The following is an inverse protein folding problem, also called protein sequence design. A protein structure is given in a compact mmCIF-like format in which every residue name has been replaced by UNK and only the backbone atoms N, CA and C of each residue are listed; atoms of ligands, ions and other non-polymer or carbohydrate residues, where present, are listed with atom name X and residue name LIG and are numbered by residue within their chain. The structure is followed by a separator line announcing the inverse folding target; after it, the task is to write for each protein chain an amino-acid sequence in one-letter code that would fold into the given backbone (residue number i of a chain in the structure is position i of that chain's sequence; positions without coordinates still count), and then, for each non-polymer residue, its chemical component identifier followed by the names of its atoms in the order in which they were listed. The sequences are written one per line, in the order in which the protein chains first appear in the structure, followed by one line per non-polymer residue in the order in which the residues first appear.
data_IF_431484470918
#
_entry.id   IF_431484470918
#
_cell.length_a   1.000
_cell.length_b   1.000
_cell.length_c   1.000
_cell.angle_alpha   90.00
_cell.angle_beta   90.00
_cell.angle_gamma   90.00
#
_symmetry.space_group_name_H-M   'P 1'
#
loop_
_entity.id
_entity.type
_entity.pdbx_description
1 polymer ?
#
# COMPACT_ATOMS: atom_id res chain seq x y z
N UNK A 1 22.00 23.12 -12.11
CA UNK A 1 20.59 22.49 -11.43
C UNK A 1 21.56 21.63 -10.36
N UNK A 2 20.34 21.64 -9.37
CA UNK A 2 20.36 21.41 -7.63
C UNK A 2 19.76 19.91 -7.07
N UNK A 3 19.23 19.47 -8.08
CA UNK A 3 17.98 18.50 -7.55
C UNK A 3 18.73 17.27 -8.28
N UNK A 4 18.82 16.20 -7.38
CA UNK A 4 19.25 14.85 -8.61
C UNK A 4 18.53 13.43 -7.96
N UNK A 5 17.38 13.47 -6.64
CA UNK A 5 16.57 13.07 -6.22
C UNK A 5 14.89 13.32 -6.56
N UNK A 6 14.15 13.29 -7.47
CA UNK A 6 12.99 13.38 -7.64
C UNK A 6 12.04 12.42 -6.75
N UNK A 7 10.84 12.77 -5.75
CA UNK A 7 9.78 11.76 -5.80
C UNK A 7 8.82 12.53 -5.90
N UNK A 8 7.92 11.68 -6.86
CA UNK A 8 6.27 12.31 -7.55
C UNK A 8 5.67 10.88 -7.55
N UNK A 9 4.42 11.44 -7.61
CA UNK A 9 2.94 10.12 -7.68
C UNK A 9 3.27 10.46 -9.27
N UNK A 10 2.53 8.78 -9.77
CA UNK A 10 2.76 8.57 -11.31
C UNK A 10 2.30 9.84 -11.79
N UNK A 11 0.71 10.06 -11.15
CA UNK A 11 0.02 10.99 -11.94
C UNK A 11 0.88 12.43 -12.53
N UNK A 12 1.81 12.84 -11.79
CA UNK A 12 2.60 13.98 -11.40
C UNK A 12 3.72 14.01 -12.69
N UNK A 13 4.05 12.62 -12.78
CA UNK A 13 5.59 12.41 -13.30
C UNK A 13 4.86 11.89 -15.05
N UNK A 14 3.68 11.73 -15.14
CA UNK A 14 3.01 11.64 -16.46
C UNK A 14 3.18 13.03 -17.12
N UNK A 15 2.53 13.48 -16.14
CA UNK A 15 2.08 14.84 -16.68
C UNK A 15 3.47 15.95 -17.25
N UNK A 16 4.73 15.60 -16.29
CA UNK A 16 5.86 16.14 -16.51
C UNK A 16 6.52 15.97 -17.79
N UNK A 17 6.82 14.58 -18.16
CA UNK A 17 6.67 13.63 -18.86
C UNK A 17 6.36 13.66 -20.29
N UNK A 18 4.82 14.33 -20.22
CA UNK A 18 4.65 14.76 -21.67
C UNK A 18 4.33 15.94 -22.13
N UNK A 19 5.00 16.82 -21.28
CA UNK A 19 5.39 18.47 -21.26
C UNK A 19 6.09 18.60 -21.97
N UNK A 20 6.28 19.64 -23.55
CA UNK A 20 6.97 19.82 -24.50
C UNK A 20 7.91 20.92 -23.26
N UNK A 21 9.32 21.00 -23.35
CA UNK A 21 9.74 21.40 -22.73
C UNK A 21 11.11 20.75 -21.47
N UNK A 22 10.49 19.52 -20.95
CA UNK A 22 11.10 18.60 -20.51
C UNK A 22 11.72 17.98 -20.79
N UNK A 23 12.62 18.22 -21.98
CA UNK A 23 13.54 16.97 -22.65
C UNK A 23 14.96 16.78 -21.65
N UNK A 24 15.26 17.96 -21.12
CA UNK A 24 16.62 18.09 -20.39
C UNK A 24 16.91 16.82 -19.04
N UNK A 25 15.22 17.40 -18.60
CA UNK A 25 14.97 16.08 -17.42
C UNK A 25 15.37 14.56 -18.18
N UNK A 26 14.24 14.55 -18.77
CA UNK A 26 14.37 13.20 -19.19
C UNK A 26 15.43 12.72 -19.96
N UNK A 27 16.29 13.36 -20.48
CA UNK A 27 17.69 12.95 -21.28
C UNK A 27 18.96 12.80 -20.24
N UNK A 28 18.57 13.54 -18.59
CA UNK A 28 19.64 13.17 -17.44
C UNK A 28 18.90 12.01 -16.55
N UNK A 29 17.62 11.30 -17.08
CA UNK A 29 16.93 10.41 -16.23
C UNK A 29 18.32 9.50 -16.43
N UNK A 30 18.27 8.33 -15.59
CA UNK A 30 19.14 7.15 -15.57
C UNK A 30 18.65 6.06 -15.02
N UNK A 31 17.38 6.47 -13.57
CA UNK A 31 16.86 5.73 -12.87
C UNK A 31 15.79 6.05 -12.59
N UNK A 32 14.86 5.21 -12.62
CA UNK A 32 13.35 5.19 -12.10
C UNK A 32 12.96 4.16 -11.28
N UNK A 33 12.65 4.10 -10.00
CA UNK A 33 12.20 3.86 -8.97
C UNK A 33 10.43 3.37 -8.77
N UNK A 34 9.96 2.51 -9.14
CA UNK A 34 8.58 2.45 -9.23
C UNK A 34 7.90 1.45 -7.87
N UNK A 35 7.58 2.53 -6.72
CA UNK A 35 7.55 2.42 -5.98
C UNK A 35 6.11 1.35 -6.11
N UNK A 36 5.46 0.78 -4.99
CA UNK A 36 3.94 -0.56 -4.98
C UNK A 36 3.85 -0.53 -6.67
N UNK A 37 4.46 -1.21 -7.62
CA UNK A 37 4.10 -1.49 -8.81
C UNK A 37 2.77 -2.24 -8.81
N UNK A 38 2.71 -2.63 -7.67
CA UNK A 38 1.20 -3.58 -7.76
C UNK A 38 0.36 -2.80 -7.98
N UNK A 39 0.36 -1.76 -7.66
CA UNK A 39 -1.02 -0.64 -8.40
C UNK A 39 -0.97 -0.66 -9.66
N UNK A 40 -0.32 -1.82 -10.54
CA UNK A 40 -0.88 -2.24 -11.72
C UNK A 40 -2.31 -2.39 -12.17
N UNK A 41 -2.56 -3.10 -11.15
CA UNK A 41 -3.96 -3.73 -10.86
C UNK A 41 -5.22 -2.86 -10.25
N UNK A 42 -4.87 -1.53 -10.15
CA UNK A 42 -5.78 -0.36 -9.71
C UNK A 42 -6.09 0.08 -10.65
N UNK A 43 -6.78 1.31 -10.67
CA UNK A 43 -7.35 2.50 -11.09
C UNK A 43 -6.02 3.45 -11.72
N UNK A 44 -5.01 3.20 -11.25
CA UNK A 44 -3.83 4.08 -11.48
C UNK A 44 -2.68 2.97 -11.96
N UNK A 45 -3.13 1.85 -12.48
CA UNK A 45 -2.54 0.77 -13.76
C UNK A 45 -1.83 1.85 -14.49
N UNK A 46 -3.33 1.96 -16.10
CA UNK A 46 -2.92 2.73 -16.83
C UNK A 46 -1.45 3.65 -16.92
N UNK A 47 -1.51 4.76 -16.00
CA UNK A 47 -0.72 5.67 -16.01
C UNK A 47 0.53 5.22 -15.74
N UNK A 48 0.91 3.83 -14.96
CA UNK A 48 2.17 3.29 -14.87
C UNK A 48 2.69 2.15 -16.24
N UNK A 49 1.65 1.94 -16.63
CA UNK A 49 1.70 1.43 -18.51
C UNK A 49 2.10 2.96 -19.01
N UNK A 50 1.22 3.46 -19.07
CA UNK A 50 2.05 4.76 -20.22
C UNK A 50 3.08 5.88 -19.46
N UNK A 51 3.94 5.25 -18.52
CA UNK A 51 5.14 5.83 -18.09
C UNK A 51 6.27 4.97 -18.64
N UNK A 52 5.63 3.56 -18.21
CA UNK A 52 7.04 2.59 -18.37
C UNK A 52 7.13 2.28 -19.72
N UNK A 53 5.72 2.49 -20.75
CA UNK A 53 5.92 1.91 -22.35
C UNK A 53 6.31 3.20 -22.50
N UNK A 54 6.27 4.59 -22.21
CA UNK A 54 7.42 5.59 -22.52
C UNK A 54 8.70 5.74 -22.23
N UNK A 55 9.18 5.25 -21.01
CA UNK A 55 10.60 5.12 -21.09
C UNK A 55 11.13 3.88 -21.59
N UNK A 56 10.15 2.99 -22.09
CA UNK A 56 11.27 1.69 -23.13
C UNK A 56 11.20 2.08 -24.22
N UNK A 57 10.66 3.25 -24.91
CA UNK A 57 10.89 3.66 -25.92
C UNK A 57 11.90 4.50 -26.37
N UNK A 58 12.62 4.72 -25.07
CA UNK A 58 13.16 6.22 -25.24
C UNK A 58 14.87 5.54 -25.96
N UNK A 59 15.89 6.22 -26.59
CA UNK A 59 16.93 5.62 -26.88
C UNK A 59 18.15 5.71 -26.02
N UNK A 60 18.04 6.31 -25.19
CA UNK A 60 18.93 6.27 -23.80
C UNK A 60 18.31 5.26 -22.84
N UNK A 61 18.61 4.35 -22.39
CA UNK A 61 18.02 3.01 -21.16
C UNK A 61 18.21 3.65 -20.53
N UNK A 62 16.83 3.96 -19.60
CA UNK A 62 16.42 4.01 -18.07
C UNK A 62 16.61 2.64 -17.69
N UNK A 63 17.25 2.77 -16.43
CA UNK A 63 17.11 1.51 -15.29
C UNK A 63 15.73 1.81 -15.01
N UNK A 64 15.00 0.85 -14.82
CA UNK A 64 14.22 0.52 -14.08
C UNK A 64 13.81 -0.19 -12.61
N UNK A 65 13.35 0.01 -11.42
CA UNK A 65 13.24 -0.94 -10.23
C UNK A 65 11.45 -0.87 -10.00
N UNK A 66 11.38 -1.60 -10.15
CA UNK A 66 9.94 -2.11 -9.61
C UNK A 66 9.84 -2.34 -8.37
N UNK A 67 9.55 -2.02 -6.94
CA UNK A 67 9.38 -2.26 -5.51
C UNK A 67 7.23 -3.00 -5.86
N UNK A 68 7.08 -3.91 -4.93
CA UNK A 68 5.95 -4.67 -4.72
C UNK A 68 5.78 -5.45 -3.86
N UNK A 69 4.32 -5.32 -2.96
CA UNK A 69 4.19 -6.34 -2.56
C UNK A 69 4.03 -7.47 -3.07
N UNK A 70 3.47 -8.76 -2.16
CA UNK A 70 3.74 -10.20 -3.02
C UNK A 70 2.36 -10.12 -3.62
N UNK A 71 3.07 -10.45 -5.08
CA UNK A 71 1.99 -10.91 -6.26
C UNK A 71 1.82 -11.90 -6.89
N UNK A 72 0.72 -12.35 -7.14
CA UNK A 72 0.59 -14.29 -7.90
C UNK A 72 1.36 -13.75 -8.93
N UNK A 73 0.90 -12.64 -9.68
CA UNK A 73 1.06 -12.36 -11.44
C UNK A 73 2.84 -11.65 -11.17
N UNK A 74 3.75 -12.05 -10.26
CA UNK A 74 5.24 -10.93 -10.57
C UNK A 74 5.82 -11.56 -11.62
N UNK A 75 5.70 -12.37 -12.24
CA UNK A 75 6.42 -12.35 -13.88
C UNK A 75 5.81 -12.07 -14.74
N UNK A 76 4.64 -12.11 -14.96
CA UNK A 76 4.44 -11.18 -16.15
C UNK A 76 4.70 -9.38 -15.28
N UNK A 77 4.65 -9.31 -15.01
CA UNK A 77 5.24 -7.56 -13.69
C UNK A 77 6.70 -7.08 -14.69
N UNK A 78 7.31 -8.39 -14.21
CA UNK A 78 8.82 -8.53 -14.45
C UNK A 78 8.90 -8.19 -16.02
N UNK A 79 7.99 -8.98 -16.69
CA UNK A 79 8.41 -9.03 -17.86
C UNK A 79 7.63 -7.84 -18.75
N UNK A 80 6.89 -6.92 -18.20
CA UNK A 80 6.47 -5.96 -18.23
C UNK A 80 7.17 -4.35 -18.37
N UNK A 81 8.03 -5.12 -16.98
CA UNK A 81 9.18 -4.11 -17.03
C UNK A 81 10.68 -4.12 -17.13
N UNK A 82 10.39 -5.39 -18.85
CA UNK A 82 11.68 -5.64 -19.36
C UNK A 82 12.93 -6.39 -18.18
N UNK A 83 12.30 -6.51 -16.95
CA UNK A 83 13.29 -7.08 -16.12
C UNK A 83 14.22 -8.71 -16.73
N UNK A 84 15.66 -8.70 -16.43
CA UNK A 84 16.00 -10.33 -16.68
C UNK A 84 15.62 -11.23 -15.59
N UNK A 85 14.82 -12.59 -15.47
CA UNK A 85 14.16 -13.39 -14.53
C UNK A 85 15.19 -14.11 -13.76
N UNK A 86 16.38 -14.31 -14.85
CA UNK A 86 17.52 -14.86 -13.94
C UNK A 86 17.53 -14.42 -12.62
N UNK A 87 18.25 -12.75 -12.94
CA UNK A 87 19.04 -11.94 -12.13
C UNK A 87 18.43 -10.49 -12.10
N UNK A 88 17.61 -10.14 -12.80
CA UNK A 88 16.94 -9.04 -11.64
C UNK A 88 15.25 -9.24 -11.00
N UNK A 89 14.79 -10.55 -11.13
CA UNK A 89 13.40 -10.78 -10.12
C UNK A 89 14.12 -11.70 -8.94
N UNK A 90 13.54 -10.77 -8.18
CA UNK A 90 13.31 -11.37 -6.48
C UNK A 90 11.67 -11.18 -6.26
N UNK A 91 11.63 -12.57 -5.56
CA UNK A 91 10.40 -13.11 -4.94
C UNK A 91 10.87 -13.35 -3.52
N UNK A 92 10.08 -12.42 -2.25
CA UNK A 92 10.33 -12.74 -1.19
C UNK A 92 8.50 -13.27 -0.60
N UNK A 93 8.66 -14.18 0.09
CA UNK A 93 7.51 -14.49 0.00
C UNK A 93 6.94 -14.02 1.89
N UNK A 94 6.03 -14.34 2.26
CA UNK A 94 5.56 -14.01 4.15
C UNK A 94 6.64 -13.93 4.42
N UNK A 95 7.64 -15.26 5.00
CA UNK A 95 8.46 -15.97 5.56
C UNK A 95 9.46 -14.92 5.72
N UNK A 96 9.75 -13.92 4.31
CA UNK A 96 11.02 -13.50 4.76
C UNK A 96 10.63 -11.73 5.66
N UNK A 97 9.66 -12.01 6.05
CA UNK A 97 9.24 -10.52 6.53
C UNK A 97 10.15 -10.50 7.83
N UNK A 98 10.56 -9.19 8.47
CA UNK A 98 11.81 -9.32 9.53
C UNK A 98 10.80 -9.25 10.64
N UNK A 99 9.65 -9.35 11.18
CA UNK A 99 8.56 -9.60 12.05
C UNK A 99 7.61 -10.50 11.43
N UNK A 100 7.62 -11.35 11.58
CA UNK A 100 6.39 -12.38 11.06
C UNK A 100 5.26 -11.78 11.47
N UNK A 101 4.15 -12.38 10.92
CA UNK A 101 3.03 -11.62 11.04
C UNK A 101 2.01 -12.47 10.89
N UNK A 102 1.11 -12.55 12.24
CA UNK A 102 0.39 -13.40 12.46
C UNK A 102 -1.11 -12.68 12.02
N UNK A 103 -2.32 -13.26 11.15
CA UNK A 103 -3.42 -12.73 11.08
C UNK A 103 -4.78 -13.82 11.37
N UNK A 104 -6.01 -12.68 11.50
CA UNK A 104 -6.98 -13.42 12.12
C UNK A 104 -7.53 -12.45 11.45
N UNK A 105 -8.95 -13.48 11.05
CA UNK A 105 -10.46 -13.31 10.07
C UNK A 105 -11.46 -13.13 11.06
N UNK A 106 -11.77 -12.00 11.06
CA UNK A 106 -13.82 -12.09 11.95
C UNK A 106 -15.13 -11.91 11.04
N UNK A 107 -15.30 -13.15 10.33
CA UNK A 107 -16.11 -13.01 9.16
C UNK A 107 -17.88 -12.72 10.06
N UNK A 108 -17.96 -11.81 10.12
CA UNK A 108 -19.32 -11.06 10.38
C UNK A 108 -20.55 -11.72 9.46
N UNK A 109 -21.37 -12.79 10.21
CA UNK A 109 -22.47 -12.92 8.71
C UNK A 109 -23.77 -12.47 8.98
N UNK A 110 -24.32 -11.20 9.90
CA UNK A 110 -25.24 -10.40 10.10
C UNK A 110 -25.64 -9.67 8.99
N UNK A 111 -27.12 -10.01 8.52
CA UNK A 111 -27.32 -8.87 7.16
C UNK A 111 -27.63 -7.96 8.06
N UNK A 112 -28.46 -7.46 8.95
CA UNK A 112 -28.98 -6.88 9.14
C UNK A 112 -27.89 -5.48 9.65
N UNK A 113 -28.06 -4.25 9.07
CA UNK A 113 -26.73 -3.20 9.02
C UNK A 113 -26.13 -2.91 10.28
N UNK A 114 -27.23 -2.33 10.95
CA UNK A 114 -27.06 -2.12 12.69
C UNK A 114 -26.54 -3.36 13.94
N UNK A 115 -27.22 -4.60 13.53
CA UNK A 115 -26.49 -5.41 14.27
C UNK A 115 -25.04 -6.14 13.77
N UNK A 116 -25.17 -5.98 12.16
CA UNK A 116 -23.94 -6.25 11.67
C UNK A 116 -22.39 -5.24 12.31
N UNK A 117 -22.94 -4.22 12.72
CA UNK A 117 -22.04 -2.34 13.00
C UNK A 117 -21.69 -3.04 14.46
N UNK A 118 -22.86 -3.36 15.24
CA UNK A 118 -22.77 -3.70 16.58
C UNK A 118 -21.64 -5.06 17.34
N UNK A 119 -21.94 -5.91 15.76
CA UNK A 119 -20.96 -7.22 16.26
C UNK A 119 -19.59 -6.72 15.77
N UNK A 120 -19.81 -5.74 14.68
CA UNK A 120 -17.58 -5.85 14.58
C UNK A 120 -17.19 -5.12 15.45
N UNK A 121 -17.99 -4.12 15.79
CA UNK A 121 -17.66 -3.09 17.25
C UNK A 121 -17.13 -4.32 18.71
N UNK A 122 -18.89 -5.32 18.81
CA UNK A 122 -18.32 -5.89 20.13
C UNK A 122 -16.38 -6.85 20.08
N UNK A 123 -16.73 -7.47 18.58
CA UNK A 123 -15.39 -7.70 18.36
C UNK A 123 -14.17 -7.27 18.30
N UNK A 124 -14.18 -6.19 18.01
CA UNK A 124 -12.78 -4.96 17.59
C UNK A 124 -12.33 -5.04 19.84
N UNK A 125 -13.55 -4.67 20.53
CA UNK A 125 -13.35 -4.18 21.69
C UNK A 125 -12.43 -5.50 22.76
N UNK A 126 -12.99 -6.51 21.86
CA UNK A 126 -12.54 -8.03 22.78
C UNK A 126 -10.93 -8.53 22.51
N UNK A 127 -10.75 -7.93 21.08
CA UNK A 127 -9.32 -7.99 20.79
C UNK A 127 -8.33 -7.13 21.47
N UNK A 128 -9.40 -5.72 21.30
CA UNK A 128 -8.23 -4.61 21.97
C UNK A 128 -8.00 -5.21 23.15
N UNK A 129 -8.99 -5.00 24.39
CA UNK A 129 -9.15 -5.70 25.72
C UNK A 129 -7.61 -6.68 26.10
N UNK A 130 -8.03 -7.57 25.48
CA UNK A 130 -7.46 -8.54 25.35
C UNK A 130 -5.99 -8.50 25.17
N UNK A 131 -5.09 -7.12 23.84
CA UNK A 131 -3.60 -7.41 23.67
C UNK A 131 -3.35 -5.90 24.58
N UNK A 132 -4.12 -5.13 24.39
CA UNK A 132 -3.63 -3.65 24.71
C UNK A 132 -2.85 -3.56 26.10
N UNK A 133 -2.66 -4.41 26.86
CA UNK A 133 -1.59 -4.30 28.17
C UNK A 133 -0.28 -4.96 27.65
N UNK A 134 -0.65 -5.26 26.75
CA UNK A 134 1.08 -6.15 26.20
C UNK A 134 1.70 -5.64 24.67
N UNK A 135 0.97 -4.99 23.95
CA UNK A 135 1.25 -4.28 22.67
C UNK A 135 0.33 -2.93 22.60
N UNK A 136 0.75 -1.99 21.09
CA UNK A 136 0.32 -0.77 20.82
C UNK A 136 -0.42 -1.36 19.84
N UNK A 137 -2.30 -0.88 19.75
CA UNK A 137 -3.34 -1.68 18.79
C UNK A 137 -3.04 -0.31 17.92
N UNK A 138 -3.16 -0.58 16.23
CA UNK A 138 -3.60 0.47 15.39
C UNK A 138 -4.84 0.19 14.78
N UNK A 139 -6.33 0.81 15.51
CA UNK A 139 -7.15 0.82 14.56
C UNK A 139 -7.33 1.23 13.26
N UNK A 140 -7.94 0.41 12.29
CA UNK A 140 -8.20 1.30 10.67
C UNK A 140 -9.43 1.61 10.54
N UNK A 141 -9.97 2.60 10.46
CA UNK A 141 -11.42 2.66 9.69
C UNK A 141 -12.00 3.72 8.54
N UNK A 142 -13.13 3.51 7.66
CA UNK A 142 -13.40 3.89 6.74
C UNK A 142 -13.69 5.72 6.56
N UNK A 143 -13.61 6.20 7.59
CA UNK A 143 -13.70 7.83 7.51
C UNK A 143 -13.30 8.18 8.63
N UNK A 144 -13.22 10.21 9.18
CA UNK A 144 -12.59 10.52 10.13
C UNK A 144 -13.81 9.80 11.13
N UNK A 145 -14.98 10.05 10.53
CA UNK A 145 -16.18 10.50 11.74
C UNK A 145 -15.90 9.08 12.31
N UNK A 146 -15.88 7.83 11.63
CA UNK A 146 -16.14 6.49 12.70
C UNK A 146 -14.78 6.31 13.25
N UNK A 147 -13.15 6.99 12.93
CA UNK A 147 -12.29 7.27 13.98
C UNK A 147 -12.63 7.56 15.56
N UNK A 148 -13.75 8.76 15.39
CA UNK A 148 -14.41 9.34 16.72
C UNK A 148 -14.48 8.54 17.14
N UNK A 149 -16.14 8.28 16.46
CA UNK A 149 -17.59 6.60 17.06
C UNK A 149 -16.16 5.66 17.54
N UNK A 150 -15.74 4.95 16.91
CA UNK A 150 -14.86 3.61 17.23
C UNK A 150 -14.37 4.07 18.68
N UNK A 151 -13.49 5.41 18.46
CA UNK A 151 -12.30 5.04 19.35
C UNK A 151 -12.98 5.86 21.04
N UNK A 152 -14.47 6.19 20.38
CA UNK A 152 -15.20 6.49 21.87
C UNK A 152 -15.81 5.29 22.72
N UNK A 153 -16.29 4.70 21.44
CA UNK A 153 -16.48 3.53 21.60
C UNK A 153 -16.45 2.25 22.56
N UNK A 154 -14.92 1.83 22.30
CA UNK A 154 -13.66 1.50 23.08
C UNK A 154 -13.49 1.97 24.49
N UNK A 155 -13.41 2.90 24.40
CA UNK A 155 -13.40 3.84 25.62
C UNK A 155 -14.60 4.16 26.51
N UNK A 156 -15.86 4.05 26.18
CA UNK A 156 -17.02 4.65 26.60
C UNK A 156 -17.21 2.59 27.26
N UNK A 157 -17.24 1.77 26.81
CA UNK A 157 -17.35 0.33 26.75
C UNK A 157 -16.42 -0.02 27.99
N UNK A 158 -14.97 -0.19 27.75
CA UNK A 158 -13.89 -0.05 28.88
C UNK A 158 -14.28 0.90 30.24
N UNK A 159 -14.74 2.20 30.50
CA UNK A 159 -15.24 2.57 31.31
C UNK A 159 -16.26 1.54 32.27
N UNK A 160 -17.66 1.06 31.23
CA UNK A 160 -18.89 0.96 31.71
C UNK A 160 -18.24 -0.65 32.19
N UNK A 161 -17.24 -1.19 31.73
CA UNK A 161 -17.09 -2.89 32.36
C UNK A 161 -16.10 -3.18 33.14
N UNK A 162 -15.92 -1.83 33.62
CA UNK A 162 -14.51 -1.47 34.64
C UNK A 162 -13.30 -1.90 34.17
N UNK A 163 -12.88 -2.26 33.42
CA UNK A 163 -11.67 -2.71 32.01
C UNK A 163 -10.48 -1.39 32.18
N UNK A 164 -10.41 -0.86 32.99
CA UNK A 164 -9.46 0.69 32.87
C UNK A 164 -8.98 0.57 34.63
N UNK A 165 -9.25 -0.32 35.74
CA UNK A 165 -8.67 -0.76 36.53
C UNK A 165 -7.66 -1.48 37.15
N UNK A 166 -6.75 -1.98 35.74
CA UNK A 166 -5.83 -2.98 36.00
C UNK A 166 -4.45 -2.37 35.31
#
# INVERSE_FOLDING_TARGET
EKTHIIVTTPEKFDVVTRKTGNEPLLERLRLVIIDEIHLLHDTRGPVLEAIVARLSQRPERVRLVGLSATLPNYEDVARFLTVNLDRGLFYFGSHFRPVPLEQVYYGVKEKKAIKRFNAINEILYQEVINDVSSCQILVFVHSRKETYRTAKFIKDTALSRDNLGA
#
